data_IF_682609946281
#
_entry.id   IF_682609946281
#
_cell.length_a   1.000
_cell.length_b   1.000
_cell.length_c   1.000
_cell.angle_alpha   90.00
_cell.angle_beta   90.00
_cell.angle_gamma   90.00
#
_symmetry.space_group_name_H-M   'P 1'
#
loop_
_entity.id
_entity.type
_entity.pdbx_description
1 polymer ?
#
# COMPACT_ATOMS: atom_id res chain seq x y z
N UNK A 1 -7.79 23.32 21.39
CA UNK A 1 -7.43 22.30 21.30
C UNK A 1 -7.03 21.48 19.94
N UNK A 2 -5.78 20.91 19.68
CA UNK A 2 -5.69 20.50 18.00
C UNK A 2 -5.69 19.13 17.71
N UNK A 3 -6.87 19.07 16.79
CA UNK A 3 -6.97 17.85 16.47
C UNK A 3 -5.80 17.15 15.64
N UNK A 4 -4.94 15.65 16.34
CA UNK A 4 -4.27 15.27 16.10
C UNK A 4 -4.67 14.34 14.55
N UNK A 5 -4.02 14.70 13.24
CA UNK A 5 -4.17 13.95 12.03
C UNK A 5 -3.52 12.69 12.25
N UNK A 6 -4.54 11.49 11.81
CA UNK A 6 -4.10 10.08 11.51
C UNK A 6 -3.63 10.25 10.40
N UNK A 7 -2.06 9.61 10.11
CA UNK A 7 -1.71 9.37 9.39
C UNK A 7 -1.37 7.78 9.11
N UNK A 8 -1.67 7.05 7.92
CA UNK A 8 -1.32 6.01 7.27
C UNK A 8 -0.47 5.86 6.06
N UNK A 9 0.27 4.43 6.10
CA UNK A 9 1.04 4.73 5.11
C UNK A 9 0.73 3.22 4.13
N UNK A 10 0.95 3.09 2.41
CA UNK A 10 0.68 2.14 1.67
C UNK A 10 1.60 1.84 0.65
N UNK A 11 2.16 0.86 0.52
CA UNK A 11 3.25 0.71 -0.25
C UNK A 11 3.01 -0.18 -1.66
N UNK A 12 3.30 0.88 -3.30
CA UNK A 12 2.87 -0.06 -3.95
C UNK A 12 4.84 -0.87 -4.48
N UNK A 13 4.52 -1.85 -4.69
CA UNK A 13 5.81 -2.79 -4.68
C UNK A 13 6.03 -3.16 -6.29
N UNK A 14 6.72 -3.31 -7.17
CA UNK A 14 7.13 -3.12 -8.35
C UNK A 14 7.85 -3.72 -8.49
N UNK A 15 7.85 -4.91 -9.57
CA UNK A 15 8.99 -6.39 -9.50
C UNK A 15 9.53 -5.50 -10.88
N UNK A 16 10.42 -5.59 -10.90
CA UNK A 16 11.70 -5.27 -12.22
C UNK A 16 11.87 -6.33 -12.86
N UNK A 17 11.57 -7.46 -12.71
CA UNK A 17 11.84 -8.69 -13.78
C UNK A 17 10.40 -8.62 -14.50
N UNK A 18 9.40 -8.48 -13.81
CA UNK A 18 8.56 -8.85 -14.70
C UNK A 18 7.57 -7.37 -15.05
N UNK A 19 7.87 -6.71 -14.26
CA UNK A 19 7.30 -5.39 -14.94
C UNK A 19 5.79 -5.20 -13.91
N UNK A 20 5.44 -5.25 -13.01
CA UNK A 20 4.12 -6.05 -12.25
C UNK A 20 4.19 -5.47 -11.04
N UNK A 21 2.95 -4.87 -10.67
CA UNK A 21 2.86 -4.45 -9.58
C UNK A 21 1.95 -5.36 -8.26
N UNK A 22 2.52 -5.30 -7.02
CA UNK A 22 1.42 -6.42 -6.15
C UNK A 22 0.23 -5.44 -5.79
N UNK A 23 -0.89 -6.11 -5.54
CA UNK A 23 -2.41 -5.56 -5.26
C UNK A 23 -2.24 -6.54 -4.17
N UNK A 24 -3.76 -6.50 -3.22
CA UNK A 24 -4.02 -7.00 -1.97
C UNK A 24 -5.37 -7.41 -2.21
N UNK A 25 -6.10 -8.36 -2.12
CA UNK A 25 -7.50 -8.50 -2.01
C UNK A 25 -8.15 -8.43 -0.93
N UNK A 26 -8.84 -7.34 -0.16
CA UNK A 26 -8.87 -6.72 1.55
C UNK A 26 -10.11 -7.69 1.27
N UNK A 27 -10.59 -8.19 2.99
CA UNK A 27 -11.69 -8.73 3.74
C UNK A 27 -11.99 -7.91 4.94
N UNK A 28 -11.99 -6.53 4.89
CA UNK A 28 -12.48 -5.82 5.95
C UNK A 28 -13.42 -5.27 5.99
N UNK A 29 -14.31 -4.92 6.87
CA UNK A 29 -15.63 -4.64 6.67
C UNK A 29 -16.64 -3.33 5.93
N UNK A 30 -15.21 -2.64 5.77
CA UNK A 30 -15.79 -1.24 5.19
C UNK A 30 -15.64 -1.01 3.53
N UNK A 31 -14.40 -1.78 3.40
CA UNK A 31 -14.55 -1.74 2.00
C UNK A 31 -13.95 -3.44 1.67
N UNK A 32 -15.32 -4.47 1.90
CA UNK A 32 -14.66 -5.91 1.45
C UNK A 32 -13.98 -5.99 0.08
N UNK A 33 -13.67 -7.16 -0.05
CA UNK A 33 -13.64 -7.58 -1.89
C UNK A 33 -13.01 -6.28 -2.63
N UNK A 34 -12.13 -5.86 -1.89
CA UNK A 34 -11.76 -4.63 -2.61
C UNK A 34 -9.88 -4.55 -3.20
N UNK A 35 -9.54 -3.88 -4.54
CA UNK A 35 -7.84 -4.36 -4.12
C UNK A 35 -7.18 -3.07 -3.67
N UNK A 36 -6.13 -3.17 -2.82
CA UNK A 36 -5.38 -2.01 -2.18
C UNK A 36 -4.10 -2.69 -2.10
N UNK A 37 -3.45 -2.01 -0.90
CA UNK A 37 -2.10 -1.84 -1.23
C UNK A 37 -1.70 -2.42 0.67
N UNK A 38 -0.32 -3.12 0.48
CA UNK A 38 0.00 -3.39 1.81
C UNK A 38 0.27 -2.28 2.60
N UNK A 39 0.14 -2.35 3.63
CA UNK A 39 -0.10 -0.59 4.56
C UNK A 39 -1.02 -0.50 5.88
N UNK A 40 -0.93 0.85 6.72
CA UNK A 40 -1.73 0.25 7.67
C UNK A 40 -1.42 2.00 8.44
N UNK A 41 -2.36 2.00 9.40
CA UNK A 41 -2.30 3.59 9.94
C UNK A 41 -0.69 3.01 10.71
N UNK A 42 -0.25 4.56 10.89
CA UNK A 42 1.02 4.44 11.22
C UNK A 42 1.19 4.59 12.99
N UNK A 43 1.57 4.01 13.95
CA UNK A 43 1.70 4.43 15.37
C UNK A 43 2.49 5.27 16.04
N UNK A 44 1.75 5.67 17.29
CA UNK A 44 2.61 6.64 18.09
C UNK A 44 4.41 6.14 17.93
N UNK A 45 5.00 7.48 17.72
CA UNK A 45 6.60 7.48 17.71
C UNK A 45 6.98 6.26 16.65
N UNK A 46 6.27 6.03 15.77
CA UNK A 46 6.70 5.34 14.22
C UNK A 46 7.05 6.68 13.75
N UNK A 47 8.27 6.09 12.44
CA UNK A 47 8.35 6.84 11.60
C UNK A 47 7.94 6.22 10.12
N UNK A 48 7.23 6.81 9.20
CA UNK A 48 7.04 6.22 7.93
C UNK A 48 7.41 5.32 7.70
N UNK A 49 8.58 4.68 7.63
CA UNK A 49 9.75 3.24 7.38
C UNK A 49 9.66 2.19 8.34
N UNK A 50 9.18 3.00 9.92
CA UNK A 50 9.03 2.06 10.67
C UNK A 50 7.59 1.15 10.28
N UNK A 51 6.62 2.40 10.30
CA UNK A 51 5.13 1.52 10.43
C UNK A 51 5.45 0.85 8.90
N UNK A 52 5.35 1.06 7.79
CA UNK A 52 5.89 0.46 6.68
C UNK A 52 6.72 -1.39 6.96
N UNK A 53 7.68 -1.21 7.40
CA UNK A 53 8.26 -2.23 7.89
C UNK A 53 6.97 -2.99 8.64
N UNK A 54 6.71 -2.69 9.31
CA UNK A 54 5.54 -3.20 10.62
C UNK A 54 4.67 -4.08 9.68
N UNK A 55 4.29 -2.71 8.92
CA UNK A 55 2.61 -3.63 8.15
C UNK A 55 3.09 -4.73 7.37
N UNK A 56 4.15 -4.48 6.70
CA UNK A 56 4.98 -5.82 5.77
C UNK A 56 4.52 -6.95 6.57
N UNK A 57 5.52 -6.78 7.62
CA UNK A 57 5.73 -8.31 7.99
C UNK A 57 4.66 -8.59 9.10
N UNK A 58 3.20 -8.07 9.18
CA UNK A 58 2.09 -8.41 9.64
C UNK A 58 1.27 -8.69 8.30
N UNK A 59 1.24 -8.00 7.52
CA UNK A 59 0.32 -8.30 5.69
C UNK A 59 1.15 -8.88 4.80
N UNK A 60 2.25 -9.44 5.18
CA UNK A 60 3.28 -10.17 3.90
C UNK A 60 4.06 -11.10 4.39
N UNK A 61 4.08 -11.55 5.84
CA UNK A 61 4.75 -11.96 6.22
C UNK A 61 6.02 -11.76 6.35
N UNK A 62 7.03 -10.69 5.95
CA UNK A 62 8.24 -10.70 6.09
C UNK A 62 8.21 -9.01 5.65
N UNK A 63 9.47 -8.08 5.63
CA UNK A 63 9.22 -7.32 5.15
C UNK A 63 10.17 -7.40 3.50
N UNK A 64 9.87 -7.40 2.31
CA UNK A 64 10.14 -7.99 1.28
C UNK A 64 11.51 -7.06 1.30
N UNK A 65 13.08 -7.38 0.63
CA UNK A 65 14.51 -6.81 0.28
C UNK A 65 13.82 -6.05 -1.06
N UNK A 66 14.46 -4.76 -0.93
CA UNK A 66 14.16 -3.90 -1.66
C UNK A 66 15.33 -2.64 -2.18
N UNK A 67 15.18 -2.67 -3.65
CA UNK A 67 15.79 -2.05 -4.47
C UNK A 67 15.86 -0.15 -3.82
N UNK A 68 14.91 -0.09 -4.11
CA UNK A 68 14.24 1.67 -3.91
C UNK A 68 13.01 2.16 -3.54
N UNK A 69 13.06 2.80 -2.59
CA UNK A 69 12.19 3.02 -1.80
C UNK A 69 11.57 4.95 -1.58
N UNK A 70 10.60 5.45 -2.62
CA UNK A 70 10.05 6.38 -2.97
C UNK A 70 9.17 7.14 -2.55
N UNK A 71 9.13 8.15 -2.06
CA UNK A 71 7.54 8.50 -1.75
C UNK A 71 7.09 9.17 -2.98
N UNK A 72 5.76 8.27 -3.41
CA UNK A 72 5.04 8.92 -4.59
C UNK A 72 3.90 9.87 -4.03
N UNK A 73 3.17 9.60 -3.58
CA UNK A 73 2.18 10.94 -3.08
C UNK A 73 1.51 10.75 -1.52
N UNK A 74 1.06 11.66 -1.09
CA UNK A 74 0.32 12.26 0.16
C UNK A 74 -0.85 12.74 -0.07
N UNK A 75 -1.82 12.04 0.12
CA UNK A 75 -2.95 12.43 -0.07
C UNK A 75 -3.32 13.01 1.87
N UNK A 76 -4.22 14.37 1.64
CA UNK A 76 -4.64 14.88 3.02
C UNK A 76 -6.58 15.18 2.64
N UNK A 77 -6.80 14.69 3.58
CA UNK A 77 -8.30 14.62 3.79
C UNK A 77 -8.97 16.40 3.90
N UNK A 78 -9.19 16.28 3.58
CA UNK A 78 -9.88 18.29 3.86
C UNK A 78 -10.60 18.52 4.81
N UNK A 79 -10.66 17.77 5.81
CA UNK A 79 -10.81 18.29 7.45
C UNK A 79 -9.29 18.45 7.95
N UNK A 80 -8.64 17.69 6.92
CA UNK A 80 -6.87 17.88 7.33
C UNK A 80 -6.88 16.77 9.05
N UNK A 81 -7.93 15.58 8.90
CA UNK A 81 -7.86 14.86 9.85
C UNK A 81 -6.72 13.75 9.29
N UNK A 82 -7.11 13.20 8.37
CA UNK A 82 -6.11 11.92 7.98
C UNK A 82 -5.65 12.11 6.81
N UNK A 83 -4.15 11.39 6.83
CA UNK A 83 -3.38 11.30 5.65
C UNK A 83 -2.72 10.37 5.34
N UNK A 84 -2.87 10.13 3.75
CA UNK A 84 -2.16 8.74 3.05
C UNK A 84 -0.90 9.07 2.46
N UNK A 85 0.01 7.92 2.86
CA UNK A 85 1.68 8.17 2.29
C UNK A 85 1.43 7.11 1.45
N UNK A 86 1.65 7.34 -0.05
CA UNK A 86 2.06 6.21 -0.61
C UNK A 86 3.43 6.35 -1.22
N UNK A 87 4.35 5.05 -1.14
CA UNK A 87 4.95 4.66 -1.70
C UNK A 87 5.69 3.61 -2.13
N UNK A 88 6.14 4.59 -3.52
CA UNK A 88 6.86 2.87 -4.84
C UNK A 88 8.33 2.12 -3.70
N UNK A 89 8.03 1.44 -4.27
CA UNK A 89 9.01 0.13 -3.63
C UNK A 89 9.56 -0.94 -4.68
N UNK A 90 10.55 -0.48 -5.47
CA UNK A 90 11.01 -1.44 -6.42
C UNK A 90 11.69 -2.99 -5.72
N UNK A 91 11.38 -4.23 -6.05
CA UNK A 91 11.91 -5.05 -6.08
C UNK A 91 12.40 -5.94 -7.17
N UNK A 92 13.67 -6.83 -6.90
CA UNK A 92 14.07 -7.32 -7.55
C UNK A 92 13.39 -8.26 -8.98
N UNK A 93 12.41 -9.35 -7.86
CA UNK A 93 11.45 -10.06 -8.68
C UNK A 93 10.02 -10.21 -7.58
N UNK A 94 9.69 -10.84 -8.01
CA UNK A 94 7.86 -11.27 -7.49
C UNK A 94 8.58 -12.14 -6.47
N UNK A 95 7.37 -11.96 -5.45
CA UNK A 95 7.61 -12.85 -3.58
C UNK A 95 6.15 -12.75 -3.78
N UNK A 96 5.95 -13.93 -2.63
CA UNK A 96 4.48 -14.80 -2.56
C UNK A 96 4.82 -14.52 -1.08
N UNK A 97 3.52 -13.45 -0.68
CA UNK A 97 3.27 -13.43 0.33
C UNK A 97 2.57 -14.03 1.52
N UNK A 98 3.01 -14.07 2.47
CA UNK A 98 1.70 -14.61 3.23
C UNK A 98 0.65 -13.96 4.27
N UNK A 99 -0.41 -13.88 4.10
CA UNK A 99 -1.24 -13.40 4.10
C UNK A 99 -1.85 -14.01 5.06
N UNK A 100 -2.57 -12.74 5.86
CA UNK A 100 -3.14 -12.81 7.52
C UNK A 100 -5.12 -12.62 7.06
N UNK A 101 -5.65 -12.30 8.31
CA UNK A 101 -6.65 -12.33 8.07
C UNK A 101 -7.44 -11.26 7.42
N UNK A 102 -6.46 -9.97 6.99
CA UNK A 102 -7.22 -8.91 6.60
C UNK A 102 -6.97 -8.46 5.12
N UNK A 103 -6.71 -9.73 4.48
CA UNK A 103 -6.64 -9.60 2.97
C UNK A 103 -6.81 -11.41 2.45
N UNK A 104 -7.19 -11.81 1.58
CA UNK A 104 -7.84 -13.32 1.11
C UNK A 104 -7.44 -13.56 -0.03
N UNK A 105 -6.25 -12.85 -0.44
CA UNK A 105 -6.17 -12.44 -2.22
C UNK A 105 -4.47 -11.60 -2.34
N UNK A 106 -3.84 -12.08 -3.53
CA UNK A 106 -2.84 -10.92 -3.99
C UNK A 106 -2.40 -11.12 -5.10
N UNK A 107 -2.11 -10.68 -5.94
CA UNK A 107 -2.25 -10.29 -7.34
C UNK A 107 -1.24 -9.76 -8.16
N UNK A 108 0.04 -10.43 -8.82
CA UNK A 108 0.99 -9.08 -9.28
C UNK A 108 0.34 -8.45 -10.85
N UNK A 109 0.03 -7.55 -11.03
CA UNK A 109 -0.60 -7.28 -12.17
C UNK A 109 0.53 -6.12 -13.32
N UNK A 110 0.34 -6.00 -14.51
CA UNK A 110 0.68 -5.97 -15.43
C UNK A 110 0.76 -3.90 -15.51
N UNK A 111 2.17 -3.36 -15.62
CA UNK A 111 2.11 -1.76 -14.96
C UNK A 111 0.84 -1.26 -16.52
N UNK A 112 -0.22 -0.42 -16.26
CA UNK A 112 -1.40 0.36 -16.87
C UNK A 112 -2.79 -0.59 -16.92
N UNK A 113 -2.48 -1.75 -16.40
CA UNK A 113 -3.90 -2.46 -16.15
C UNK A 113 -4.23 -2.01 -14.72
N UNK A 114 -5.08 -1.82 -14.33
CA UNK A 114 -5.79 -2.04 -12.50
C UNK A 114 -6.95 -3.21 -12.32
N UNK A 115 -6.73 -4.01 -10.99
CA UNK A 115 -7.00 -4.50 -10.95
C UNK A 115 -8.42 -3.90 -10.37
N UNK A 116 -9.67 -4.37 -10.57
CA UNK A 116 -11.33 -4.03 -10.10
C UNK A 116 -11.84 -5.11 -8.55
N UNK A 117 -12.86 -4.67 -8.62
CA UNK A 117 -12.79 -3.06 -7.70
C UNK A 117 -11.67 -2.61 -6.40
N UNK A 118 -11.08 -1.25 -7.20
CA UNK A 118 -10.15 -0.88 -6.47
C UNK A 118 -10.36 -0.01 -5.29
N UNK A 119 -10.04 -0.18 -3.99
CA UNK A 119 -10.23 0.77 -2.63
C UNK A 119 -9.64 2.24 -3.05
N UNK A 120 -11.29 3.18 -2.21
CA UNK A 120 -11.08 4.79 -3.18
C UNK A 120 -9.60 5.27 -2.83
N UNK A 121 -8.88 4.82 -1.93
CA UNK A 121 -7.96 5.27 -1.82
C UNK A 121 -6.51 4.72 -2.81
N UNK A 122 -6.53 4.20 -3.12
CA UNK A 122 -5.82 3.31 -4.26
C UNK A 122 -6.08 4.33 -5.46
N UNK A 123 -7.04 4.74 -6.13
CA UNK A 123 -7.81 5.06 -7.30
C UNK A 123 -6.51 6.17 -7.42
N UNK A 124 -6.44 7.01 -6.69
CA UNK A 124 -5.69 8.40 -6.99
C UNK A 124 -3.96 8.09 -7.01
N UNK A 125 -3.61 7.12 -6.91
CA UNK A 125 -2.43 6.21 -6.76
C UNK A 125 -2.34 6.06 -8.50
N UNK A 126 -3.12 5.10 -8.34
CA UNK A 126 -2.79 4.41 -10.29
C UNK A 126 -2.65 5.50 -11.12
N UNK A 127 -4.17 6.43 -10.82
CA UNK A 127 -4.24 7.76 -11.90
C UNK A 127 -2.65 8.84 -12.00
N UNK A 128 -2.57 8.80 -10.67
CA UNK A 128 -1.34 9.31 -11.28
C UNK A 128 -0.32 8.95 -11.46
N UNK A 129 -0.22 7.88 -11.49
CA UNK A 129 1.01 6.88 -12.43
C UNK A 129 0.76 6.81 -13.44
N UNK A 130 -0.78 7.00 -13.78
CA UNK A 130 -0.78 7.10 -15.80
C UNK A 130 -0.59 8.16 -16.43
N UNK A 131 -0.64 9.17 -15.24
CA UNK A 131 -0.70 10.38 -16.40
C UNK A 131 1.11 10.65 -16.87
#
# INVERSE_FOLDING_TARGET
METSTVNAVGVWFYSINTQRYLYLLRNDPRHPNTWGLPGGKIENNETLVEAMTRECHEELGFMPEYLRMVPLEKFTSADKGFAYHTFFCSVGKEFIPTLNEEHIGYSWITTGVWPKPMHPGLWSTVNFDAV
#
